data_IF_296598197739
#
_entry.id   IF_296598197739
#
_cell.length_a   1.000
_cell.length_b   1.000
_cell.length_c   1.000
_cell.angle_alpha   90.00
_cell.angle_beta   90.00
_cell.angle_gamma   90.00
#
_symmetry.space_group_name_H-M   'P 1'
#
loop_
_entity.id
_entity.type
_entity.pdbx_description
1 polymer ?
#
# COMPACT_ATOMS: atom_id res chain seq x y z
N UNK A 1 14.12 -13.93 7.54
CA UNK A 1 13.62 -12.33 7.46
C UNK A 1 13.70 -12.05 6.10
N UNK A 2 12.66 -11.48 5.42
CA UNK A 2 13.13 -10.83 4.34
C UNK A 2 14.63 -9.98 4.42
N UNK A 3 15.32 -10.11 3.37
CA UNK A 3 16.37 -8.70 3.39
C UNK A 3 15.83 -7.43 3.36
N UNK A 4 16.47 -5.87 4.13
CA UNK A 4 15.97 -5.12 3.84
C UNK A 4 15.89 -4.27 2.55
N UNK A 5 15.18 -3.18 1.98
CA UNK A 5 15.20 -2.31 1.20
C UNK A 5 16.91 -1.85 1.06
N UNK A 6 17.64 -2.13 -0.20
CA UNK A 6 18.94 -1.01 -0.35
C UNK A 6 18.37 0.27 -0.18
N UNK A 7 19.50 0.92 0.33
CA UNK A 7 19.52 2.31 1.19
C UNK A 7 19.06 3.38 -0.23
N UNK A 8 19.16 2.94 -1.47
CA UNK A 8 19.11 4.26 -2.23
C UNK A 8 17.75 3.95 -2.88
N UNK A 9 16.67 2.92 -2.13
CA UNK A 9 15.86 2.88 -2.41
C UNK A 9 15.17 3.35 -1.16
N UNK A 10 14.97 2.78 0.15
CA UNK A 10 14.53 3.16 1.40
C UNK A 10 14.58 4.22 2.16
N UNK A 11 15.82 5.17 1.48
CA UNK A 11 15.72 6.51 1.85
C UNK A 11 14.07 7.22 1.22
N UNK A 12 13.41 6.57 0.01
CA UNK A 12 12.65 7.25 -0.51
C UNK A 12 11.22 7.06 0.64
N UNK A 13 11.55 6.00 1.32
CA UNK A 13 9.83 5.18 2.09
C UNK A 13 9.03 6.11 2.50
N UNK A 14 9.68 7.10 3.75
CA UNK A 14 9.12 8.31 4.39
C UNK A 14 8.25 8.55 3.30
N UNK A 15 8.77 9.68 2.18
CA UNK A 15 8.59 10.44 1.37
C UNK A 15 6.56 9.81 1.17
N UNK A 16 7.10 8.32 0.14
CA UNK A 16 5.57 7.72 0.41
C UNK A 16 5.12 7.40 0.86
N UNK A 17 5.36 7.26 2.37
CA UNK A 17 4.37 6.64 3.24
C UNK A 17 3.01 8.16 3.45
N UNK A 18 4.12 9.23 3.43
CA UNK A 18 3.66 10.70 3.64
C UNK A 18 2.43 10.79 2.40
N UNK A 19 2.75 10.52 1.50
CA UNK A 19 1.90 10.46 0.00
C UNK A 19 0.66 9.97 0.04
N UNK A 20 0.97 8.43 1.12
CA UNK A 20 0.22 7.38 1.00
C UNK A 20 -1.08 8.01 1.93
N UNK A 21 -0.64 8.30 3.16
CA UNK A 21 -1.49 8.86 3.92
C UNK A 21 -2.33 10.30 3.44
N UNK A 22 -1.51 11.30 2.83
CA UNK A 22 -2.36 12.44 2.37
C UNK A 22 -2.97 11.88 1.27
N UNK A 23 -3.16 10.90 0.30
CA UNK A 23 -4.13 10.68 -0.98
C UNK A 23 -5.21 9.82 -0.33
N UNK A 24 -5.42 9.00 0.99
CA UNK A 24 -6.29 8.77 1.41
C UNK A 24 -7.14 9.60 2.70
N UNK A 25 -6.43 10.84 2.83
CA UNK A 25 -7.26 11.87 4.08
C UNK A 25 -8.46 11.99 3.81
N UNK A 26 -9.01 12.51 2.73
CA UNK A 26 -9.92 12.53 2.68
C UNK A 26 -11.37 11.96 1.27
N UNK A 27 -11.03 10.94 1.66
CA UNK A 27 -11.83 10.07 0.90
C UNK A 27 -12.68 9.06 1.98
N UNK A 28 -14.08 8.30 1.08
CA UNK A 28 -14.85 7.82 1.93
C UNK A 28 -14.54 7.36 3.31
N UNK A 29 -14.90 7.33 4.33
CA UNK A 29 -14.40 6.47 5.61
C UNK A 29 -14.67 5.19 5.67
N UNK A 30 -15.51 4.64 4.75
CA UNK A 30 -15.57 3.02 4.92
C UNK A 30 -14.46 2.75 4.05
N UNK A 31 -13.92 3.16 2.73
CA UNK A 31 -13.21 2.99 1.73
C UNK A 31 -11.34 3.25 2.54
N UNK A 32 -11.53 4.55 2.90
CA UNK A 32 -10.43 4.39 3.91
C UNK A 32 -10.24 3.17 4.71
N UNK A 33 -10.90 3.18 5.77
CA UNK A 33 -10.85 1.91 6.90
C UNK A 33 -10.24 1.00 6.43
N UNK A 34 -10.79 0.43 5.11
CA UNK A 34 -10.58 -0.65 4.07
C UNK A 34 -8.74 -0.75 3.97
N UNK A 35 -9.02 0.44 3.01
CA UNK A 35 -7.27 1.12 2.36
C UNK A 35 -6.16 0.86 3.55
N UNK A 36 -6.41 1.33 4.35
CA UNK A 36 -5.64 1.28 5.82
C UNK A 36 -5.17 -0.17 6.65
N UNK A 37 -6.05 -0.91 6.56
CA UNK A 37 -5.92 -2.29 6.86
C UNK A 37 -5.09 -2.72 5.54
N UNK A 38 -5.29 -2.78 4.36
CA UNK A 38 -4.92 -3.13 3.60
C UNK A 38 -3.42 -3.03 3.26
N UNK A 39 -3.60 -1.50 3.84
CA UNK A 39 -1.93 -0.84 3.29
C UNK A 39 -0.99 -1.37 4.74
N UNK A 40 -1.57 -1.53 5.53
CA UNK A 40 -0.82 -2.34 6.85
C UNK A 40 -0.80 -1.52 7.61
N UNK A 41 -1.55 -0.40 7.69
CA UNK A 41 -1.85 0.11 8.74
C UNK A 41 -2.73 0.17 10.27
N UNK A 42 -3.24 -0.23 10.08
CA UNK A 42 -4.27 -1.01 11.16
C UNK A 42 -4.44 -2.42 11.19
N UNK A 43 -4.95 -3.26 12.05
CA UNK A 43 -4.79 -4.49 12.18
C UNK A 43 -6.45 -4.72 12.17
N UNK A 44 -7.15 -6.05 11.95
CA UNK A 44 -8.98 -6.35 12.03
C UNK A 44 -9.99 -5.39 13.19
N UNK A 45 -9.19 -4.84 14.10
CA UNK A 45 -9.84 -4.61 15.12
C UNK A 45 -9.84 -2.94 14.88
N UNK A 46 -9.25 -2.28 13.91
CA UNK A 46 -8.71 -0.93 13.24
C UNK A 46 -7.39 -0.03 14.71
N UNK A 47 -6.69 -1.50 15.26
CA UNK A 47 -5.94 -0.58 16.14
C UNK A 47 -4.49 -0.80 15.57
N UNK A 48 -3.70 0.85 15.10
CA UNK A 48 -2.88 0.83 15.00
C UNK A 48 -1.61 -0.05 14.78
N UNK A 49 -1.19 -0.51 13.68
CA UNK A 49 -0.08 -1.40 13.85
C UNK A 49 1.11 -1.26 12.40
N UNK A 50 2.49 -1.54 12.00
CA UNK A 50 3.10 -1.40 11.25
C UNK A 50 3.41 -2.81 10.33
N UNK A 51 2.27 -3.10 9.68
CA UNK A 51 2.81 -4.45 9.13
C UNK A 51 3.04 -4.40 7.51
N UNK A 52 2.76 -3.24 7.17
CA UNK A 52 2.63 -3.13 5.29
C UNK A 52 3.93 -3.43 4.69
N UNK A 53 3.78 -3.54 3.21
CA UNK A 53 4.80 -4.37 2.24
C UNK A 53 5.91 -3.55 2.51
N UNK A 54 6.78 -3.59 1.62
CA UNK A 54 8.11 -3.03 1.81
C UNK A 54 7.69 -1.87 1.10
N UNK A 55 6.84 -1.78 -0.15
CA UNK A 55 6.50 -0.22 -0.64
C UNK A 55 7.50 0.02 -1.93
N UNK A 56 8.07 -1.04 -2.33
CA UNK A 56 9.26 -1.11 -3.86
C UNK A 56 9.06 -0.49 -4.78
N UNK A 57 7.64 -0.62 -5.35
CA UNK A 57 7.09 -0.32 -6.48
C UNK A 57 6.98 1.56 -6.40
N UNK A 58 6.97 1.95 -5.42
CA UNK A 58 6.51 3.72 -5.58
C UNK A 58 8.44 3.91 -5.05
N UNK A 59 8.66 3.22 -4.29
CA UNK A 59 10.66 3.44 -4.21
C UNK A 59 11.21 3.67 -5.39
N UNK A 60 10.87 2.51 -6.21
CA UNK A 60 11.55 2.42 -7.68
C UNK A 60 11.27 3.89 -8.75
N UNK A 61 9.82 4.02 -8.13
CA UNK A 61 9.32 5.23 -9.22
C UNK A 61 10.29 6.42 -9.02
N UNK A 62 10.23 6.62 -7.55
CA UNK A 62 11.12 8.13 -6.88
C UNK A 62 12.30 7.69 -7.58
N UNK A 63 12.91 6.35 -7.50
CA UNK A 63 14.56 6.34 -7.63
C UNK A 63 15.25 6.17 -8.99
N UNK A 64 13.82 5.95 -10.11
CA UNK A 64 13.92 6.29 -11.23
C UNK A 64 14.04 7.60 -11.66
N UNK A 65 12.81 8.23 -11.07
CA UNK A 65 12.92 10.14 -11.52
C UNK A 65 14.55 10.34 -10.67
N UNK A 66 15.03 10.23 -10.16
CA UNK A 66 16.09 10.80 -9.63
C UNK A 66 17.37 10.22 -10.65
N UNK A 67 17.33 9.32 -11.29
CA UNK A 67 18.37 8.54 -12.25
C UNK A 67 18.19 9.64 -13.43
N UNK A 68 17.25 10.54 -13.55
CA UNK A 68 16.87 11.15 -14.70
C UNK A 68 17.38 12.33 -14.69
N UNK A 69 17.57 12.96 -13.49
CA UNK A 69 18.07 14.19 -12.93
C UNK A 69 17.02 15.05 -12.55
N UNK A 70 15.24 14.18 -12.31
CA UNK A 70 14.31 14.76 -11.44
C UNK A 70 14.12 15.19 -10.46
N UNK A 71 13.85 16.14 -9.49
CA UNK A 71 13.46 16.26 -8.33
C UNK A 71 12.37 14.41 -7.71
N UNK A 72 12.83 14.11 -6.62
CA UNK A 72 11.93 12.63 -6.58
C UNK A 72 10.23 13.13 -6.22
N UNK A 73 9.96 14.36 -5.82
CA UNK A 73 8.57 14.72 -5.37
C UNK A 73 7.75 14.70 -7.08
N UNK A 74 8.42 14.92 -7.98
CA UNK A 74 7.62 15.33 -8.95
C UNK A 74 6.73 13.85 -9.65
N UNK A 75 7.58 12.48 -9.10
CA UNK A 75 7.55 11.08 -8.94
C UNK A 75 6.31 10.76 -8.16
N UNK A 76 5.80 11.51 -7.23
CA UNK A 76 5.22 11.01 -5.75
C UNK A 76 3.50 10.69 -6.24
N UNK A 77 3.03 11.68 -7.08
CA UNK A 77 1.57 10.84 -7.48
C UNK A 77 1.84 9.98 -8.46
N UNK A 78 2.68 9.56 -9.14
CA UNK A 78 2.83 8.33 -9.75
C UNK A 78 3.09 7.07 -9.29
N UNK A 79 3.90 7.47 -7.85
CA UNK A 79 4.61 6.31 -7.18
C UNK A 79 3.18 5.83 -6.28
N UNK A 80 2.46 6.87 -5.78
CA UNK A 80 1.23 6.87 -5.31
C UNK A 80 0.38 5.64 -5.80
N UNK A 81 0.07 6.67 -7.05
CA UNK A 81 -0.75 5.58 -7.87
C UNK A 81 -0.77 3.95 -8.13
N UNK A 82 0.53 4.01 -8.04
CA UNK A 82 0.95 2.54 -8.65
C UNK A 82 0.99 1.70 -6.77
N UNK A 83 1.42 1.99 -5.82
CA UNK A 83 0.87 1.34 -4.96
C UNK A 83 -0.27 1.34 -4.59
N UNK A 84 -1.23 2.51 -4.69
CA UNK A 84 -2.85 1.71 -4.58
C UNK A 84 -2.83 0.73 -5.49
N UNK A 85 -3.03 0.72 -7.06
CA UNK A 85 -3.44 0.04 -7.59
C UNK A 85 -2.64 -1.29 -7.31
N UNK A 86 -1.53 -1.88 -7.16
CA UNK A 86 -1.10 -3.27 -6.95
C UNK A 86 -1.74 -3.69 -5.35
N UNK A 87 -2.04 -2.75 -4.29
CA UNK A 87 -2.55 -3.27 -3.20
C UNK A 87 -4.22 -3.63 -3.60
N UNK A 88 -5.32 -3.01 -4.53
CA UNK A 88 -6.48 -3.31 -4.44
C UNK A 88 -6.52 -4.56 -5.75
N UNK A 89 -5.77 -4.62 -6.74
CA UNK A 89 -5.27 -5.74 -7.49
C UNK A 89 -5.29 -7.14 -6.53
N UNK A 90 -4.65 -7.02 -5.43
CA UNK A 90 -4.36 -7.69 -4.64
C UNK A 90 -5.52 -8.56 -3.52
N UNK A 91 -6.44 -7.49 -3.54
CA UNK A 91 -7.45 -7.35 -2.96
C UNK A 91 -8.65 -8.39 -4.12
N UNK A 92 -8.94 -7.99 -5.07
CA UNK A 92 -9.20 -8.82 -6.49
C UNK A 92 -8.93 -10.08 -6.65
N UNK A 93 -7.91 -10.41 -6.45
CA UNK A 93 -7.11 -11.58 -6.56
C UNK A 93 -7.16 -12.93 -5.45
N UNK A 94 -7.37 -11.96 -4.10
CA UNK A 94 -7.55 -12.99 -2.89
C UNK A 94 -9.39 -13.29 -3.29
N UNK A 95 -10.55 -12.58 -3.64
CA UNK A 95 -11.71 -12.80 -3.93
C UNK A 95 -11.76 -13.72 -5.06
N UNK A 96 -11.37 -14.02 -6.15
CA UNK A 96 -11.18 -14.68 -7.25
C UNK A 96 -10.48 -15.98 -6.90
N UNK A 97 -9.36 -16.07 -6.28
CA UNK A 97 -8.93 -17.43 -5.93
C UNK A 97 -8.89 -17.73 -4.45
N UNK A 98 -10.34 -17.10 -3.54
CA UNK A 98 -11.12 -17.58 -2.15
C UNK A 98 -10.23 -17.54 -1.56
N UNK A 99 -8.80 -16.72 -1.68
CA UNK A 99 -7.84 -17.05 -0.33
C UNK A 99 -8.67 -16.31 1.13
N UNK A 100 -8.48 -16.61 2.14
CA UNK A 100 -9.06 -16.63 3.20
C UNK A 100 -7.61 -15.44 4.19
N UNK A 101 -6.63 -15.65 3.88
CA UNK A 101 -5.91 -14.98 4.22
C UNK A 101 -4.44 -14.73 3.34
N UNK A 102 -3.76 -13.65 3.40
CA UNK A 102 -2.64 -13.06 2.93
C UNK A 102 -1.82 -13.01 4.11
N UNK A 103 -0.47 -13.41 3.94
CA UNK A 103 0.72 -12.87 4.51
C UNK A 103 0.21 -12.90 6.28
N UNK A 104 -0.77 -14.28 6.80
CA UNK A 104 -1.01 -14.84 8.21
C UNK A 104 -2.45 -13.48 8.69
N UNK A 105 -2.39 -12.93 7.79
CA UNK A 105 -3.62 -11.41 8.12
C UNK A 105 -5.40 -12.35 7.00
N UNK A 106 -6.52 -12.15 8.01
CA UNK A 106 -7.51 -12.35 6.91
C UNK A 106 -7.43 -11.28 5.56
N UNK A 107 -8.13 -11.83 4.54
CA UNK A 107 -7.76 -11.12 3.93
C UNK A 107 -9.37 -10.25 3.69
N UNK A 108 -9.67 -9.25 2.72
CA UNK A 108 -10.88 -8.24 2.74
C UNK A 108 -11.93 -8.91 2.52
N UNK A 109 -12.13 -10.02 1.64
CA UNK A 109 -13.09 -10.31 1.40
C UNK A 109 -13.89 -11.17 2.05
N UNK A 110 -12.91 -11.78 3.34
CA UNK A 110 -12.84 -12.86 4.45
C UNK A 110 -13.46 -11.98 5.76
N UNK A 111 -12.95 -10.93 5.80
CA UNK A 111 -13.59 -9.89 6.96
C UNK A 111 -14.70 -9.07 6.09
N UNK A 112 -14.92 -8.55 5.11
CA UNK A 112 -15.80 -7.62 4.98
C UNK A 112 -17.01 -7.78 3.87
N UNK A 113 -16.48 -9.40 3.53
CA UNK A 113 -17.37 -9.68 2.73
C UNK A 113 -17.13 -9.24 0.64
N UNK A 114 -17.41 -10.51 -0.14
CA UNK A 114 -17.39 -10.07 -1.54
C UNK A 114 -17.76 -8.39 -1.87
N UNK A 115 -18.93 -7.62 -1.52
CA UNK A 115 -18.69 -6.67 -1.77
C UNK A 115 -18.39 -5.69 -2.00
N UNK A 116 -17.61 -5.53 -0.35
CA UNK A 116 -16.38 -4.18 0.07
C UNK A 116 -15.48 -4.65 -0.68
N UNK A 117 -14.85 -6.12 -0.65
CA UNK A 117 -13.48 -6.14 -1.46
C UNK A 117 -13.65 -5.66 -3.01
N UNK A 118 -15.31 -5.47 -3.70
CA UNK A 118 -14.96 -5.11 -5.18
C UNK A 118 -15.02 -3.64 -4.97
#
# INVERSE_FOLDING_TARGET
>A
MPAPLPVALARHLPAVETALQSALADGPAELVEIARYVLGWQDELGSAVTTGGKRIRPALCLFAATLFGSPPEVALPGAVAVELIHNFSLVHDDVQDRDAERHSRPTVWALKGEGQAI
#
